data_IF_231580258037
#
_entry.id   IF_231580258037
#
_cell.length_a   1.000
_cell.length_b   1.000
_cell.length_c   1.000
_cell.angle_alpha   90.00
_cell.angle_beta   90.00
_cell.angle_gamma   90.00
#
_symmetry.space_group_name_H-M   'P 1'
#
loop_
_entity.id
_entity.type
_entity.pdbx_description
1 polymer ?
#
# COMPACT_ATOMS: atom_id res chain seq x y z
N UNK A 1 3.00 9.00 -3.95
CA UNK A 1 2.90 8.28 -2.65
C UNK A 1 2.60 6.88 -2.42
N UNK A 2 3.04 5.65 -2.19
CA UNK A 2 2.73 4.20 -2.31
C UNK A 2 3.42 3.78 -1.07
N UNK A 3 2.38 3.19 0.17
CA UNK A 3 2.71 2.75 1.32
C UNK A 3 2.22 1.38 1.57
N UNK A 4 2.87 0.63 1.10
CA UNK A 4 3.05 -0.79 1.59
C UNK A 4 2.43 -0.82 3.04
N UNK A 5 1.50 -1.71 3.24
CA UNK A 5 0.88 -1.74 4.74
C UNK A 5 0.61 -3.64 5.04
N UNK A 6 0.64 -3.73 6.07
CA UNK A 6 -0.29 -5.59 6.64
C UNK A 6 -1.88 -4.94 6.66
N UNK A 7 -2.48 -6.31 6.69
CA UNK A 7 -3.70 -6.02 6.89
C UNK A 7 -4.18 -5.10 8.52
N UNK A 8 -3.34 -5.14 9.46
CA UNK A 8 -3.37 -4.62 10.54
C UNK A 8 -3.02 -3.19 10.47
N UNK A 9 -2.58 -2.54 9.81
CA UNK A 9 -2.06 -1.39 9.69
C UNK A 9 -2.43 -0.39 8.33
N UNK A 10 -3.56 -1.07 7.58
CA UNK A 10 -4.08 -0.33 6.29
C UNK A 10 -4.51 0.56 6.46
N UNK A 11 -5.84 0.95 7.38
CA UNK A 11 -6.41 1.99 8.11
C UNK A 11 -5.11 3.48 8.21
N UNK A 12 -4.19 2.98 8.85
CA UNK A 12 -3.30 4.15 9.25
C UNK A 12 -2.82 4.53 7.82
N UNK A 13 -2.19 3.52 7.35
CA UNK A 13 -1.89 3.83 5.66
C UNK A 13 -2.62 5.08 5.23
N UNK A 14 -4.49 4.88 5.24
CA UNK A 14 -5.20 5.28 4.51
C UNK A 14 -5.37 7.02 5.22
N UNK A 15 -5.14 6.30 6.35
CA UNK A 15 -5.00 8.10 6.92
C UNK A 15 -4.43 9.07 6.86
N UNK A 16 -2.99 8.87 6.59
CA UNK A 16 -1.71 9.10 5.74
C UNK A 16 -1.83 9.77 5.07
N UNK A 17 -2.09 8.85 3.86
CA UNK A 17 -2.48 9.08 2.75
C UNK A 17 -3.12 10.37 2.38
N UNK A 18 -4.75 10.09 3.02
CA UNK A 18 -5.27 10.98 3.01
C UNK A 18 -5.28 12.53 3.74
N UNK A 19 -4.53 12.58 4.72
CA UNK A 19 -3.84 13.93 5.45
C UNK A 19 -2.63 14.53 4.43
N UNK A 20 -1.77 13.28 4.15
CA UNK A 20 -0.74 13.96 3.61
C UNK A 20 -0.83 14.54 1.82
N UNK A 21 -1.70 13.65 1.30
CA UNK A 21 -2.16 13.64 -0.20
C UNK A 21 -3.57 14.71 -0.24
N UNK A 22 -3.89 14.94 0.98
CA UNK A 22 -5.49 15.37 0.33
C UNK A 22 -6.62 15.06 -0.67
N UNK A 23 -6.24 13.80 -0.92
CA UNK A 23 -7.44 13.36 -1.57
C UNK A 23 -7.45 11.47 -1.61
N UNK A 24 -8.35 10.91 -2.21
CA UNK A 24 -8.69 9.89 -1.98
C UNK A 24 -7.50 8.55 -2.24
N UNK A 25 -7.54 7.98 -1.56
CA UNK A 25 -6.71 6.45 -1.35
C UNK A 25 -6.76 6.03 -2.19
N UNK A 26 -6.03 5.02 -2.74
CA UNK A 26 -6.09 3.91 -3.99
C UNK A 26 -5.48 2.68 -2.79
N UNK A 27 -6.53 1.38 -3.08
CA UNK A 27 -5.95 0.56 -1.82
C UNK A 27 -5.53 -0.69 -3.39
N UNK A 28 -4.12 -1.36 -3.48
CA UNK A 28 -4.08 -2.37 -4.34
C UNK A 28 -3.28 -3.48 -3.82
N UNK A 29 -3.36 -4.84 -3.93
CA UNK A 29 -2.86 -5.94 -3.60
C UNK A 29 -1.87 -6.16 -3.70
N UNK A 30 -0.58 -6.58 -2.91
CA UNK A 30 0.55 -6.76 -3.25
C UNK A 30 0.23 -8.51 -3.43
N UNK A 31 1.31 -8.72 -4.43
CA UNK A 31 1.91 -10.14 -5.05
C UNK A 31 3.03 -10.16 -4.49
N UNK A 32 3.41 -10.71 -2.98
CA UNK A 32 4.33 -11.04 -2.85
C UNK A 32 4.95 -12.54 -3.42
N UNK A 33 5.12 -12.22 -4.73
CA UNK A 33 6.02 -13.80 -4.98
C UNK A 33 7.25 -13.31 -4.88
N UNK A 34 8.06 -14.53 -5.06
CA UNK A 34 9.27 -14.28 -4.53
C UNK A 34 10.80 -13.07 -4.70
N UNK A 35 10.14 -12.39 -6.00
CA UNK A 35 11.16 -11.48 -6.36
C UNK A 35 10.83 -9.92 -5.64
N UNK A 36 9.73 -9.57 -5.43
CA UNK A 36 8.83 -8.65 -5.04
C UNK A 36 8.65 -8.28 -3.95
N UNK A 37 9.35 -9.16 -2.31
CA UNK A 37 8.36 -9.33 -0.86
C UNK A 37 8.33 -7.59 -0.51
N UNK A 38 7.90 -6.88 -0.30
CA UNK A 38 7.48 -5.95 0.38
C UNK A 38 6.68 -6.64 1.77
N UNK A 39 7.66 -5.50 2.77
CA UNK A 39 7.19 -5.02 4.24
C UNK A 39 6.34 -3.91 4.56
N UNK A 40 5.49 -4.39 5.53
CA UNK A 40 4.71 -2.83 6.05
C UNK A 40 5.87 -1.74 6.42
N UNK A 41 5.61 -0.56 6.24
CA UNK A 41 6.30 0.31 6.70
C UNK A 41 6.46 0.26 8.06
N UNK A 42 5.46 0.10 8.80
CA UNK A 42 4.57 0.27 10.16
C UNK A 42 5.72 -0.57 11.54
N UNK A 43 5.14 -2.00 10.53
CA UNK A 43 5.97 -2.99 11.54
C UNK A 43 6.52 -4.32 11.47
N UNK A 44 7.09 -4.29 9.89
CA UNK A 44 8.09 -4.45 8.93
C UNK A 44 7.67 -6.53 8.53
N UNK A 45 6.28 -6.38 9.29
CA UNK A 45 5.95 -7.75 8.95
C UNK A 45 5.24 -8.09 6.90
N UNK A 46 4.93 -8.80 6.71
CA UNK A 46 4.77 -8.77 5.28
C UNK A 46 3.37 -7.84 4.81
N UNK A 47 3.49 -7.60 4.14
CA UNK A 47 2.86 -6.08 3.14
C UNK A 47 1.47 -7.03 2.55
N UNK A 48 0.61 -6.74 2.63
CA UNK A 48 -0.78 -7.40 2.07
C UNK A 48 -1.17 -6.44 1.42
N UNK A 49 -0.95 -5.14 1.12
CA UNK A 49 -1.84 -4.22 0.23
C UNK A 49 -0.72 -2.77 0.38
N UNK A 50 -0.71 -2.13 -1.15
CA UNK A 50 -0.01 -0.80 -1.20
C UNK A 50 -0.87 0.09 -1.00
N UNK A 51 -1.07 0.96 -0.24
CA UNK A 51 -2.10 2.11 -0.02
C UNK A 51 -1.15 3.22 -1.03
N UNK A 52 -1.62 4.25 -2.30
CA UNK A 52 -1.22 5.23 -2.71
C UNK A 52 -2.13 5.68 -3.22
N UNK A 53 -2.01 7.38 -3.19
CA UNK A 53 -2.51 8.08 -3.79
C UNK A 53 -2.75 8.54 -5.27
N UNK A 54 -2.20 7.69 -5.85
CA UNK A 54 -2.48 7.60 -7.09
C UNK A 54 -3.03 5.91 -7.91
N UNK A 55 -3.72 5.76 -8.35
CA UNK A 55 -4.42 4.49 -9.20
C UNK A 55 -3.30 3.61 -9.97
N UNK A 56 -2.39 3.52 -10.09
CA UNK A 56 -1.48 2.52 -10.68
C UNK A 56 -1.88 1.30 -10.83
N UNK A 57 -3.11 1.32 -12.18
CA UNK A 57 -3.47 0.43 -12.94
C UNK A 57 -2.61 0.04 -13.90
N UNK A 58 -1.25 -0.38 -13.52
CA UNK A 58 -0.51 -0.95 -14.64
C UNK A 58 -0.95 -2.15 -14.77
N UNK A 59 -2.00 -2.52 -15.76
CA UNK A 59 -1.87 -3.72 -16.47
C UNK A 59 -0.86 -4.67 -16.41
N UNK A 60 -1.08 -6.01 -15.62
CA UNK A 60 -0.33 -6.88 -16.12
C UNK A 60 -0.23 -7.54 -17.42
N UNK A 61 0.90 -6.98 -18.33
CA UNK A 61 0.62 -7.94 -19.58
C UNK A 61 1.35 -8.74 -19.76
#
# INVERSE_FOLDING_TARGET
MNLPCCLEHVELALDIIVDECEVAPVINSVDNSEKEKKTCEFCQNEATYVVSNTDSHTICG
#
